data_IF_662123658376
#
_entry.id   IF_662123658376
#
_cell.length_a   1.000
_cell.length_b   1.000
_cell.length_c   1.000
_cell.angle_alpha   90.00
_cell.angle_beta   90.00
_cell.angle_gamma   90.00
#
_symmetry.space_group_name_H-M   'P 1'
#
loop_
_entity.id
_entity.type
_entity.pdbx_description
1 polymer ?
#
# COMPACT_ATOMS: atom_id res chain seq x y z
N UNK A 1 9.95 6.24 -4.70
CA UNK A 1 8.34 6.41 -4.83
C UNK A 1 8.11 7.41 -5.65
N UNK A 2 8.02 8.60 -4.74
CA UNK A 2 7.27 9.76 -5.96
C UNK A 2 7.82 10.44 -6.96
N UNK A 3 9.28 10.10 -7.18
CA UNK A 3 10.36 10.63 -8.37
C UNK A 3 9.38 9.35 -9.37
N UNK A 4 9.53 8.66 -9.30
CA UNK A 4 9.31 7.54 -9.94
C UNK A 4 7.80 7.40 -11.04
N UNK A 5 7.10 7.67 -9.47
CA UNK A 5 5.62 8.14 -9.96
C UNK A 5 5.65 9.50 -11.23
N UNK A 6 6.37 10.41 -10.83
CA UNK A 6 6.17 11.84 -11.11
C UNK A 6 6.40 11.50 -13.03
N UNK A 7 7.79 11.10 -12.49
CA UNK A 7 8.53 10.34 -13.97
C UNK A 7 7.63 9.56 -14.85
N UNK A 8 6.58 8.81 -14.30
CA UNK A 8 5.60 7.85 -15.14
C UNK A 8 4.69 8.58 -15.67
N UNK A 9 3.83 8.05 -16.83
CA UNK A 9 2.85 8.10 -17.11
C UNK A 9 1.68 7.05 -17.04
N UNK A 10 0.66 7.46 -15.64
CA UNK A 10 -0.05 6.22 -15.38
C UNK A 10 -1.72 6.54 -15.59
N UNK A 11 -2.15 4.99 -15.54
CA UNK A 11 -3.46 5.34 -16.09
C UNK A 11 -4.72 5.94 -15.21
N UNK A 12 -4.43 6.19 -13.71
CA UNK A 12 -4.89 6.13 -12.85
C UNK A 12 -4.30 7.21 -12.00
N UNK A 13 -4.86 8.20 -11.13
CA UNK A 13 -4.89 8.97 -10.08
C UNK A 13 -4.18 8.53 -9.22
N UNK A 14 -2.76 9.22 -8.63
CA UNK A 14 -1.91 8.55 -7.48
C UNK A 14 -2.02 9.33 -6.30
N UNK A 15 -2.60 8.73 -5.05
CA UNK A 15 -2.62 9.82 -3.96
C UNK A 15 -1.42 9.21 -3.35
N UNK A 16 -1.05 10.08 -2.43
CA UNK A 16 0.01 9.71 -1.08
C UNK A 16 -0.85 9.99 0.30
N UNK A 17 -0.33 9.49 1.26
CA UNK A 17 -0.80 9.82 2.59
C UNK A 17 0.45 9.78 3.50
N UNK A 18 0.85 10.41 4.21
CA UNK A 18 1.87 10.83 5.03
C UNK A 18 1.50 9.66 5.90
N UNK A 19 0.46 9.72 6.90
CA UNK A 19 0.24 8.84 7.66
C UNK A 19 -0.78 7.48 7.43
N UNK A 20 -1.11 6.60 8.14
CA UNK A 20 -2.00 5.61 8.23
C UNK A 20 -3.67 6.08 8.21
N UNK A 21 -3.83 6.86 9.36
CA UNK A 21 -4.56 7.56 9.85
C UNK A 21 -5.26 8.57 8.66
N UNK A 22 -4.58 8.90 8.05
CA UNK A 22 -5.30 9.76 6.87
C UNK A 22 -5.69 8.79 5.46
N UNK A 23 -5.13 7.74 5.41
CA UNK A 23 -5.70 6.96 4.34
C UNK A 23 -7.04 6.49 5.16
N UNK A 24 -7.13 5.70 6.12
CA UNK A 24 -7.81 4.88 7.27
C UNK A 24 -9.23 5.80 7.16
N UNK A 25 -9.23 7.46 7.76
CA UNK A 25 -10.06 8.13 7.13
C UNK A 25 -10.62 8.49 5.72
N UNK A 26 -10.24 8.04 4.90
CA UNK A 26 -10.16 8.30 3.64
C UNK A 26 -11.01 7.36 2.96
N UNK A 27 -10.89 6.07 3.27
CA UNK A 27 -11.46 4.70 2.33
C UNK A 27 -12.81 4.88 2.68
N UNK A 28 -13.32 5.19 3.63
CA UNK A 28 -15.02 4.78 3.70
C UNK A 28 -15.66 5.61 2.55
N UNK A 29 -15.20 6.49 2.49
CA UNK A 29 -15.94 7.70 0.45
C UNK A 29 -15.25 6.81 -0.02
N UNK A 30 -14.53 6.38 -0.18
CA UNK A 30 -13.63 6.46 -1.73
C UNK A 30 -13.03 4.84 -1.96
N UNK A 31 -13.55 4.06 -1.05
CA UNK A 31 -12.44 2.60 -1.35
C UNK A 31 -13.29 1.83 -2.49
N UNK A 32 -14.11 1.99 -3.16
CA UNK A 32 -14.62 1.76 -4.52
C UNK A 32 -14.33 1.74 -5.40
N UNK A 33 -13.35 3.03 -5.26
CA UNK A 33 -12.81 3.92 -6.61
C UNK A 33 -10.90 3.51 -6.50
N UNK A 34 -10.81 2.62 -5.51
CA UNK A 34 -9.33 2.04 -5.45
C UNK A 34 -8.96 1.22 -6.56
N UNK A 35 -7.96 0.61 -7.33
CA UNK A 35 -7.48 0.28 -8.05
C UNK A 35 -6.30 -0.32 -7.28
N UNK A 36 -5.13 -0.01 -6.56
CA UNK A 36 -4.57 -0.76 -5.84
C UNK A 36 -3.96 -0.15 -4.55
N UNK A 37 -3.81 -0.21 -3.38
CA UNK A 37 -2.84 -0.06 -2.67
C UNK A 37 -1.65 0.26 -1.86
N UNK A 38 -0.53 0.77 -1.77
CA UNK A 38 0.98 0.66 -1.32
C UNK A 38 0.95 0.35 0.28
N UNK A 39 1.45 -0.20 0.20
CA UNK A 39 2.21 -0.18 2.18
C UNK A 39 3.37 -0.12 2.65
N UNK A 40 3.51 0.99 3.60
CA UNK A 40 5.10 0.39 4.11
C UNK A 40 4.43 0.13 5.67
N UNK A 41 5.41 -0.45 6.15
CA UNK A 41 5.57 -0.33 7.54
C UNK A 41 6.03 0.68 8.43
N UNK A 42 6.92 1.35 7.91
CA UNK A 42 7.81 2.26 9.06
C UNK A 42 7.35 3.81 8.22
N UNK A 43 6.10 4.47 8.38
CA UNK A 43 5.71 5.82 8.28
C UNK A 43 6.01 6.56 9.10
N UNK A 44 7.02 7.81 8.23
CA UNK A 44 7.73 8.58 8.89
C UNK A 44 6.51 9.46 10.03
N UNK A 45 7.12 9.65 11.47
CA UNK A 45 6.57 10.36 12.31
C UNK A 45 6.99 12.06 12.21
N UNK A 46 8.04 12.41 11.56
CA UNK A 46 9.08 13.45 11.15
C UNK A 46 7.75 14.44 10.79
N UNK A 47 6.96 13.86 9.54
CA UNK A 47 6.43 14.42 8.73
C UNK A 47 4.60 14.54 9.22
N UNK A 48 4.44 13.86 10.31
CA UNK A 48 3.27 13.98 11.05
C UNK A 48 3.25 14.86 11.54
N UNK A 49 2.04 16.17 11.11
CA UNK A 49 1.71 17.68 11.37
C UNK A 49 1.80 17.47 12.86
N UNK A 50 1.34 16.39 14.07
CA UNK A 50 1.75 16.60 15.45
C UNK A 50 2.53 15.98 15.82
N UNK A 51 3.09 15.54 16.93
CA UNK A 51 4.19 14.58 17.06
C UNK A 51 3.31 13.27 17.70
N UNK A 52 2.23 12.71 17.37
CA UNK A 52 1.21 11.91 17.40
C UNK A 52 1.90 10.87 16.41
N UNK A 53 1.27 9.33 16.86
CA UNK A 53 1.51 8.29 16.25
C UNK A 53 0.86 8.16 14.33
N UNK A 54 1.73 8.09 13.74
CA UNK A 54 1.89 8.25 12.31
C UNK A 54 0.46 6.78 11.81
N UNK A 55 0.87 5.86 12.84
CA UNK A 55 0.18 4.24 12.76
C UNK A 55 1.03 3.65 11.65
N UNK A 56 0.60 3.10 10.91
CA UNK A 56 1.63 1.98 10.25
C UNK A 56 0.96 0.76 8.82
N UNK A 57 1.69 0.17 8.05
CA UNK A 57 0.77 -0.32 7.56
C UNK A 57 -0.02 -1.48 8.08
N UNK A 58 0.17 -2.06 9.11
CA UNK A 58 -0.03 -2.81 9.99
C UNK A 58 -1.62 -2.69 10.56
N UNK A 59 -1.87 -1.31 10.41
CA UNK A 59 -3.02 -0.56 10.82
C UNK A 59 -3.97 -1.10 9.65
N UNK A 60 -3.34 -0.40 8.46
CA UNK A 60 -4.14 -0.76 7.25
C UNK A 60 -4.55 -1.94 6.92
N UNK A 61 -3.65 -3.04 7.01
CA UNK A 61 -3.48 -4.76 6.82
C UNK A 61 -4.88 -5.16 7.56
N UNK A 62 -4.95 -4.37 9.14
CA UNK A 62 -6.25 -5.04 9.90
C UNK A 62 -6.95 -4.44 9.50
N UNK A 63 -7.26 -2.95 9.02
CA UNK A 63 -8.73 -2.46 8.37
C UNK A 63 -9.25 -3.20 7.09
N UNK A 64 -8.48 -3.77 6.24
CA UNK A 64 -8.84 -4.30 5.02
C UNK A 64 -9.01 -5.35 5.47
N UNK A 65 -8.59 -6.89 6.66
CA UNK A 65 -8.80 -8.10 6.66
C UNK A 65 -9.98 -8.57 6.47
N UNK A 66 -11.13 -7.49 7.50
CA UNK A 66 -12.67 -8.00 7.32
C UNK A 66 -13.27 -7.35 6.11
N UNK A 67 -12.75 -7.02 5.49
CA UNK A 67 -13.49 -6.25 4.10
C UNK A 67 -13.48 -7.38 3.11
N UNK A 68 -13.81 -7.69 1.93
CA UNK A 68 -14.31 -7.81 0.78
C UNK A 68 -13.03 -7.48 -0.43
N UNK A 69 -11.65 -8.54 -0.93
CA UNK A 69 -11.21 -8.68 -1.32
C UNK A 69 -11.92 -7.89 -2.68
N UNK A 70 -11.19 -6.45 -3.56
CA UNK A 70 -11.13 -5.94 -4.51
C UNK A 70 -10.31 -4.86 -5.18
N UNK A 71 -9.40 -5.13 -4.86
CA UNK A 71 -7.71 -4.31 -5.34
C UNK A 71 -6.76 -5.12 -4.83
N UNK A 72 -5.74 -5.16 -5.50
CA UNK A 72 -4.44 -5.55 -5.31
C UNK A 72 -3.50 -4.52 -4.21
N UNK A 73 -3.02 -5.25 -2.95
CA UNK A 73 -2.37 -4.72 -2.16
C UNK A 73 -0.90 -4.82 -2.26
N UNK A 74 0.11 -3.70 -2.24
CA UNK A 74 1.43 -4.02 -2.66
C UNK A 74 2.16 -3.90 -1.37
N UNK A 75 2.61 -4.38 -0.84
CA UNK A 75 3.48 -4.16 0.15
C UNK A 75 4.83 -4.08 0.29
N UNK A 76 5.39 -2.54 0.07
CA UNK A 76 6.58 -1.97 -0.39
C UNK A 76 7.21 -1.90 1.36
N UNK A 77 8.22 -2.72 1.82
CA UNK A 77 8.69 -1.87 2.60
C UNK A 77 10.47 -2.86 3.00
N UNK A 78 11.07 -2.15 3.42
CA UNK A 78 12.34 -2.63 3.98
C UNK A 78 12.18 -3.69 5.16
N UNK A 79 11.90 -3.69 5.90
CA UNK A 79 11.33 -4.02 7.40
C UNK A 79 10.95 -5.75 7.29
N UNK A 80 12.04 -6.43 7.25
CA UNK A 80 12.51 -8.33 7.40
C UNK A 80 11.46 -8.70 8.02
N UNK A 81 10.84 -8.23 9.11
CA UNK A 81 9.96 -8.78 10.24
C UNK A 81 8.27 -8.10 10.07
N UNK A 82 7.85 -7.01 9.93
CA UNK A 82 6.54 -6.55 9.66
C UNK A 82 5.91 -6.94 8.24
N UNK A 83 7.05 -6.40 7.06
CA UNK A 83 6.64 -7.09 5.68
C UNK A 83 6.20 -8.21 5.63
N UNK A 84 6.12 -9.75 6.07
CA UNK A 84 5.81 -10.54 6.08
C UNK A 84 4.51 -10.93 7.20
N UNK A 85 4.35 -10.28 7.95
CA UNK A 85 3.07 -9.96 9.13
C UNK A 85 2.32 -9.59 8.07
N UNK A 86 2.37 -8.43 8.01
CA UNK A 86 0.95 -7.69 6.76
C UNK A 86 1.10 -8.88 5.47
N UNK A 87 1.81 -9.56 5.03
CA UNK A 87 1.50 -10.04 4.01
C UNK A 87 0.54 -11.17 4.34
N UNK A 88 1.27 -11.68 5.65
CA UNK A 88 0.30 -13.45 6.10
C UNK A 88 -0.98 -12.40 6.53
N UNK A 89 -1.49 -11.38 6.91
CA UNK A 89 -2.80 -10.59 7.56
C UNK A 89 -3.45 -10.96 6.47
N UNK A 90 -3.13 -9.91 5.55
CA UNK A 90 -3.53 -9.64 4.36
C UNK A 90 -4.26 -11.33 2.91
N UNK A 91 -3.09 -12.25 3.37
CA UNK A 91 -3.13 -13.10 2.49
C UNK A 91 -4.42 -14.34 3.37
N UNK A 92 -4.27 -14.35 4.34
CA UNK A 92 -5.26 -14.98 5.11
C UNK A 92 -6.76 -14.44 5.19
N UNK A 93 -6.78 -13.03 4.55
CA UNK A 93 -8.01 -12.76 4.49
C UNK A 93 -8.71 -12.55 3.14
N UNK A 94 -7.83 -13.28 2.27
CA UNK A 94 -7.86 -13.78 1.09
C UNK A 94 -7.55 -12.57 -0.28
N UNK A 95 -6.99 -11.08 0.03
CA UNK A 95 -6.09 -10.48 -0.62
C UNK A 95 -5.36 -10.36 -1.45
N UNK A 96 -5.63 -10.14 -2.45
CA UNK A 96 -4.35 -10.21 -3.73
C UNK A 96 -3.40 -9.51 -3.00
N UNK A 97 -2.02 -10.22 -2.93
CA UNK A 97 -0.85 -9.51 -1.91
C UNK A 97 0.39 -9.61 -3.23
N UNK A 98 1.13 -8.16 -2.93
CA UNK A 98 2.55 -8.62 -3.03
C UNK A 98 3.46 -8.07 -2.70
N UNK A 99 4.43 -8.96 -1.69
CA UNK A 99 5.70 -8.31 -1.17
C UNK A 99 6.70 -7.90 -2.00
N UNK A 100 7.07 -6.61 -2.30
CA UNK A 100 8.33 -5.90 -2.84
C UNK A 100 9.16 -5.62 -1.72
N UNK A 101 10.14 -6.14 -1.46
CA UNK A 101 11.51 -6.03 -0.97
C UNK A 101 12.14 -4.75 -1.60
N UNK A 102 12.62 -3.97 -0.91
CA UNK A 102 13.45 -2.59 -1.47
C UNK A 102 14.73 -2.65 -1.80
N UNK A 103 14.95 -3.78 -1.91
CA UNK A 103 16.58 -4.37 -2.55
C UNK A 103 16.49 -4.70 -3.95
N UNK A 104 15.31 -4.99 -4.62
CA UNK A 104 15.52 -4.97 -6.06
C UNK A 104 15.21 -3.70 -6.92
N UNK A 105 15.94 -3.73 -7.77
CA UNK A 105 16.25 -2.47 -8.71
C UNK A 105 15.03 -1.21 -8.24
N UNK A 106 15.70 -0.11 -8.00
CA UNK A 106 14.67 0.81 -7.01
C UNK A 106 13.43 1.46 -7.99
N UNK A 107 13.81 0.93 -9.24
CA UNK A 107 12.34 1.61 -10.07
C UNK A 107 11.73 0.27 -10.74
N UNK A 108 12.02 -0.88 -9.97
CA UNK A 108 11.52 -2.16 -10.80
C UNK A 108 9.91 -2.70 -10.19
N UNK A 109 9.83 -1.88 -9.05
CA UNK A 109 8.67 -2.08 -8.44
C UNK A 109 7.36 -1.69 -9.59
N UNK A 110 7.32 -0.61 -9.76
CA UNK A 110 6.43 -0.06 -10.52
C UNK A 110 5.76 -1.27 -11.71
N UNK A 111 6.67 -1.61 -12.26
CA UNK A 111 6.02 -2.70 -13.05
C UNK A 111 5.16 -3.94 -12.65
N UNK A 112 5.77 -4.39 -11.33
CA UNK A 112 5.01 -5.25 -10.40
C UNK A 112 3.65 -4.84 -10.20
N UNK A 113 3.70 -3.78 -9.78
CA UNK A 113 2.15 -3.45 -9.09
C UNK A 113 1.38 -3.01 -10.83
N UNK A 114 1.21 -2.53 -11.58
CA UNK A 114 0.97 -2.11 -13.14
C UNK A 114 0.31 -3.73 -13.38
N UNK A 115 1.06 -4.58 -13.51
CA UNK A 115 0.99 -6.28 -13.88
C UNK A 115 0.03 -6.73 -12.68
N UNK A 116 0.09 -6.84 -11.54
CA UNK A 116 -1.16 -6.66 -10.88
C UNK A 116 -2.51 -6.20 -10.96
N UNK A 117 -2.56 -4.88 -11.10
CA UNK A 117 -3.56 -3.94 -11.32
C UNK A 117 -4.46 -4.86 -12.23
N UNK A 118 -3.41 -5.15 -13.39
CA UNK A 118 -4.23 -5.69 -14.79
C UNK A 118 -4.99 -6.73 -14.47
N UNK A 119 -3.85 -7.68 -13.49
CA UNK A 119 -4.90 -8.98 -13.27
C UNK A 119 -5.54 -9.01 -12.39
N UNK A 120 -6.30 -7.97 -11.76
CA UNK A 120 -7.16 -7.93 -11.20
C UNK A 120 -8.49 -7.18 -11.61
N UNK A 121 -8.31 -6.03 -12.86
CA UNK A 121 -9.49 -5.85 -13.33
C UNK A 121 -9.74 -6.85 -14.64
N UNK A 122 -9.48 -8.16 -14.78
CA UNK A 122 -10.33 -8.93 -15.77
C UNK A 122 -11.11 -9.92 -15.31
#
# INVERSE_FOLDING_TARGET
>A
MRRVIADSTLPFDVRFFDNAHELLRWFPGNIDSVVAVSLDCDLDTTTARDSMDAGSGDDVANFLAPLTPHFPIVIHSSNAMRAPAMHMTLALAGWPNLSLSPYTDADSWLAGVLQMVADNAA
#
